data_IF_447371910154
#
_entry.id   IF_447371910154
#
_cell.length_a   1.000
_cell.length_b   1.000
_cell.length_c   1.000
_cell.angle_alpha   90.00
_cell.angle_beta   90.00
_cell.angle_gamma   90.00
#
_symmetry.space_group_name_H-M   'P 1'
#
loop_
_entity.id
_entity.type
_entity.pdbx_description
1 polymer ?
#
# COMPACT_ATOMS: atom_id res chain seq x y z
N UNK A 1 -46.72 -2.40 -18.23
CA UNK A 1 -45.45 -1.56 -18.82
C UNK A 1 -44.89 -2.14 -20.03
N UNK A 2 -44.14 -1.36 -20.98
CA UNK A 2 -43.50 -1.90 -22.33
C UNK A 2 -41.98 -1.98 -22.11
N UNK A 3 -41.52 -3.28 -22.63
CA UNK A 3 -40.18 -3.51 -22.47
C UNK A 3 -38.96 -2.20 -22.65
N UNK A 4 -39.57 -1.50 -23.69
CA UNK A 4 -38.99 -0.22 -24.23
C UNK A 4 -39.01 0.77 -23.46
N UNK A 5 -40.07 0.62 -22.57
CA UNK A 5 -40.06 1.87 -21.37
C UNK A 5 -39.06 1.43 -20.17
N UNK A 6 -39.11 0.28 -19.64
CA UNK A 6 -37.98 0.02 -18.90
C UNK A 6 -36.88 -0.21 -19.28
N UNK A 7 -36.08 -0.45 -20.27
CA UNK A 7 -34.92 -0.12 -21.17
C UNK A 7 -34.37 1.37 -21.04
N UNK A 8 -35.25 2.03 -21.50
CA UNK A 8 -35.14 3.33 -21.42
C UNK A 8 -34.57 4.17 -19.85
N UNK A 9 -34.92 3.33 -19.07
CA UNK A 9 -35.06 4.15 -17.89
C UNK A 9 -33.49 3.60 -17.17
N UNK A 10 -33.53 2.26 -17.49
CA UNK A 10 -32.37 1.62 -17.12
C UNK A 10 -31.03 2.19 -17.99
N UNK A 11 -31.33 2.90 -19.01
CA UNK A 11 -30.25 3.31 -19.78
C UNK A 11 -30.16 4.99 -19.39
N UNK A 12 -31.07 5.49 -19.11
CA UNK A 12 -30.99 7.02 -18.20
C UNK A 12 -30.42 6.97 -17.07
N UNK A 13 -30.62 6.30 -16.08
CA UNK A 13 -29.97 5.90 -14.85
C UNK A 13 -28.22 5.27 -15.21
N UNK A 14 -27.74 4.57 -16.23
CA UNK A 14 -26.40 4.35 -16.69
C UNK A 14 -25.53 5.81 -17.09
N UNK A 15 -26.62 6.55 -17.73
CA UNK A 15 -25.88 7.36 -18.19
C UNK A 15 -25.39 8.34 -17.63
N UNK A 16 -26.13 9.06 -16.33
CA UNK A 16 -25.91 9.66 -15.11
C UNK A 16 -25.23 8.86 -14.45
N UNK A 17 -24.78 7.51 -14.06
CA UNK A 17 -23.66 6.74 -13.26
C UNK A 17 -22.53 7.17 -14.14
N UNK A 18 -22.68 6.57 -15.72
CA UNK A 18 -20.82 7.40 -16.08
C UNK A 18 -20.93 8.74 -16.08
N UNK A 19 -21.55 9.57 -15.98
CA UNK A 19 -21.55 11.81 -16.23
C UNK A 19 -20.83 11.42 -14.81
N UNK A 20 -20.89 11.16 -13.35
CA UNK A 20 -20.33 11.07 -12.28
C UNK A 20 -18.80 10.19 -12.03
N UNK A 21 -18.93 8.91 -13.12
CA UNK A 21 -17.72 8.09 -13.17
C UNK A 21 -16.58 9.38 -13.99
N UNK A 22 -17.11 10.02 -15.18
CA UNK A 22 -16.09 10.53 -16.14
C UNK A 22 -15.55 11.94 -15.18
N UNK A 23 -16.70 12.58 -14.25
CA UNK A 23 -16.29 13.91 -13.90
C UNK A 23 -15.04 13.44 -12.71
N UNK A 24 -14.27 12.43 -11.80
CA UNK A 24 -13.53 11.66 -11.18
C UNK A 24 -12.06 11.24 -12.39
N UNK A 25 -12.02 11.59 -13.64
CA UNK A 25 -11.32 11.30 -14.10
C UNK A 25 -11.01 9.74 -14.11
N UNK A 26 -11.94 8.82 -13.44
CA UNK A 26 -11.76 7.29 -13.39
C UNK A 26 -11.55 6.38 -14.86
N UNK A 27 -12.79 6.82 -15.45
CA UNK A 27 -12.75 5.82 -16.64
C UNK A 27 -13.05 7.10 -17.97
N UNK A 28 -13.25 6.80 -18.98
CA UNK A 28 -13.30 7.33 -20.12
C UNK A 28 -14.51 6.81 -20.80
N UNK A 29 -15.70 7.76 -21.28
CA UNK A 29 -17.26 6.78 -22.21
C UNK A 29 -16.36 5.60 -23.30
N UNK A 30 -15.47 5.72 -24.10
CA UNK A 30 -14.68 4.28 -24.57
C UNK A 30 -14.09 3.53 -24.05
N UNK A 31 -13.91 4.04 -22.51
CA UNK A 31 -13.32 2.54 -21.58
C UNK A 31 -14.15 1.63 -21.37
N UNK A 32 -16.09 2.37 -21.17
CA UNK A 32 -16.87 1.87 -20.29
C UNK A 32 -17.32 0.35 -20.21
N UNK A 33 -17.15 0.18 -21.77
CA UNK A 33 -17.77 -1.11 -21.57
C UNK A 33 -16.71 -2.33 -21.41
N UNK A 34 -15.80 -1.97 -20.93
CA UNK A 34 -14.53 -3.05 -20.59
C UNK A 34 -14.32 -3.01 -19.15
N UNK A 35 -13.68 -1.51 -18.38
CA UNK A 35 -13.40 -1.34 -17.13
C UNK A 35 -14.08 -0.51 -16.32
N UNK A 36 -15.53 -0.37 -16.50
CA UNK A 36 -16.48 0.23 -15.59
C UNK A 36 -16.70 -0.84 -14.13
N UNK A 37 -17.37 -1.79 -14.80
CA UNK A 37 -17.23 -2.87 -13.38
C UNK A 37 -16.20 -3.16 -12.52
N UNK A 38 -15.04 -3.59 -13.02
CA UNK A 38 -13.65 -3.42 -12.74
C UNK A 38 -13.33 -1.89 -11.83
N UNK A 39 -13.73 -0.85 -11.95
CA UNK A 39 -13.18 -0.08 -11.38
C UNK A 39 -14.26 0.46 -10.43
N UNK A 40 -15.67 0.11 -10.59
CA UNK A 40 -16.12 0.59 -9.33
C UNK A 40 -16.15 -0.80 -8.53
N UNK A 41 -16.07 -1.90 -8.51
CA UNK A 41 -15.56 -2.94 -7.90
C UNK A 41 -14.56 -2.85 -6.72
N UNK A 42 -13.63 -2.20 -7.55
CA UNK A 42 -12.22 -1.38 -6.69
C UNK A 42 -12.45 -0.19 -5.97
N UNK A 43 -13.18 0.23 -6.04
CA UNK A 43 -13.37 1.18 -5.12
C UNK A 43 -13.36 0.81 -3.64
N UNK A 44 -13.15 1.86 -2.66
CA UNK A 44 -13.40 1.87 -1.45
C UNK A 44 -15.17 1.57 -0.75
N UNK A 45 -15.68 0.98 0.22
CA UNK A 45 -17.37 0.95 0.38
C UNK A 45 -17.58 2.79 0.59
N UNK A 46 -17.12 3.32 0.76
CA UNK A 46 -17.28 4.58 0.97
C UNK A 46 -17.43 5.64 -0.50
N UNK A 47 -16.88 5.39 -1.15
CA UNK A 47 -16.32 5.80 -2.39
C UNK A 47 -17.14 5.35 -3.10
N UNK A 48 -17.68 4.22 -3.19
CA UNK A 48 -18.85 3.29 -3.87
C UNK A 48 -20.11 3.78 -3.53
N UNK A 49 -20.69 3.75 -1.95
CA UNK A 49 -21.71 4.22 -2.03
C UNK A 49 -21.81 5.68 -2.38
N UNK A 50 -20.57 6.61 -2.11
CA UNK A 50 -21.05 8.09 -2.58
C UNK A 50 -21.00 7.97 -4.11
N UNK A 51 -20.73 7.59 -4.90
CA UNK A 51 -20.88 7.38 -6.01
C UNK A 51 -22.51 6.35 -6.69
N UNK A 52 -22.68 5.75 -6.27
CA UNK A 52 -24.12 5.24 -5.96
C UNK A 52 -25.39 6.15 -5.87
N UNK A 53 -24.70 6.91 -4.81
CA UNK A 53 -25.58 7.77 -4.49
C UNK A 53 -25.84 8.90 -5.06
N UNK A 54 -24.61 9.55 -5.92
CA UNK A 54 -24.84 10.77 -6.44
C UNK A 54 -25.35 10.23 -8.27
N UNK A 55 -25.25 9.14 -8.34
CA UNK A 55 -25.79 8.49 -9.53
C UNK A 55 -27.01 8.34 -9.58
N UNK A 56 -27.71 8.35 -8.59
CA UNK A 56 -29.45 8.13 -8.53
C UNK A 56 -30.07 8.60 -8.90
N UNK A 57 -31.06 8.46 -9.32
CA UNK A 57 -32.25 9.00 -10.05
C UNK A 57 -33.65 9.11 -9.43
N UNK A 58 -34.42 9.08 -9.61
CA UNK A 58 -36.03 9.45 -9.48
C UNK A 58 -36.60 8.34 -10.70
N UNK A 59 -37.57 7.64 -9.86
CA UNK A 59 -38.27 6.52 -11.04
C UNK A 59 -39.70 7.05 -11.08
N UNK A 60 -40.71 6.61 -11.69
CA UNK A 60 -41.83 6.11 -11.34
C UNK A 60 -41.91 4.93 -10.62
N UNK A 61 -43.14 4.79 -9.61
CA UNK A 61 -43.28 3.87 -9.15
C UNK A 61 -43.24 2.37 -9.75
N UNK A 62 -44.19 2.26 -10.86
CA UNK A 62 -44.41 1.38 -11.59
C UNK A 62 -43.35 0.92 -12.28
N UNK A 63 -42.14 1.43 -12.54
CA UNK A 63 -41.15 1.48 -13.67
C UNK A 63 -39.69 0.82 -12.15
N UNK A 64 -39.89 1.43 -10.70
CA UNK A 64 -38.98 1.41 -10.09
C UNK A 64 -39.19 -0.05 -9.12
N UNK A 65 -40.67 -0.47 -9.19
CA UNK A 65 -41.33 -1.89 -8.58
C UNK A 65 -40.88 -2.71 -10.00
N UNK A 66 -41.26 -2.83 -10.79
CA UNK A 66 -40.44 -4.08 -11.49
C UNK A 66 -38.91 -3.95 -12.32
N UNK A 67 -38.11 -3.11 -11.98
CA UNK A 67 -37.09 -3.01 -11.93
C UNK A 67 -36.04 -3.74 -10.41
N UNK A 68 -36.70 -2.85 -9.28
CA UNK A 68 -36.30 -3.51 -8.29
C UNK A 68 -36.67 -5.38 -8.19
N UNK A 69 -37.73 -5.86 -8.78
CA UNK A 69 -38.12 -7.35 -8.81
C UNK A 69 -37.18 -8.12 -9.86
N UNK A 70 -36.94 -7.49 -11.02
CA UNK A 70 -35.26 -7.82 -11.03
C UNK A 70 -33.84 -7.38 -10.79
N UNK A 71 -33.73 -6.98 -9.56
CA UNK A 71 -32.74 -7.13 -9.05
C UNK A 71 -31.44 -5.80 -9.51
N UNK A 72 -32.32 -4.94 -10.84
CA UNK A 72 -31.30 -4.08 -12.08
C UNK A 72 -31.13 -3.16 -10.73
N UNK A 73 -32.06 -2.34 -9.92
CA UNK A 73 -31.68 -1.33 -9.52
C UNK A 73 -32.05 -1.74 -7.82
N UNK A 74 -31.27 -0.68 -7.04
CA UNK A 74 -31.44 -0.85 -5.42
C UNK A 74 -31.89 1.05 -5.02
N UNK A 75 -32.55 0.62 -4.01
CA UNK A 75 -33.20 1.75 -2.81
C UNK A 75 -32.02 2.62 -2.75
N UNK A 76 -31.85 3.66 -2.56
CA UNK A 76 -30.66 4.71 -1.87
C UNK A 76 -31.69 5.57 -0.99
N UNK A 77 -30.71 5.28 0.90
CA UNK A 77 -31.75 6.16 1.68
C UNK A 77 -31.54 7.43 1.47
N UNK A 78 -32.37 8.42 0.75
CA UNK A 78 -32.32 10.21 1.14
C UNK A 78 -33.43 10.52 2.06
N UNK A 79 -33.09 11.41 2.77
CA UNK A 79 -34.24 12.06 3.57
C UNK A 79 -34.89 12.47 3.61
N UNK A 80 -35.38 12.99 2.46
CA UNK A 80 -36.51 13.60 1.93
C UNK A 80 -37.48 12.57 0.93
N UNK A 81 -37.00 11.85 -0.25
CA UNK A 81 -37.41 10.71 -1.38
C UNK A 81 -36.81 10.22 -1.84
N UNK A 82 -37.76 9.02 -2.06
CA UNK A 82 -36.78 7.69 -2.61
C UNK A 82 -35.86 7.55 -3.95
N UNK A 83 -35.17 7.58 -3.58
CA UNK A 83 -33.66 7.27 -5.23
C UNK A 83 -33.35 5.91 -5.42
N UNK A 84 -33.17 5.67 -6.73
CA UNK A 84 -32.75 4.78 -7.64
C UNK A 84 -31.53 4.46 -7.84
N UNK A 85 -30.27 3.77 -8.04
CA UNK A 85 -29.60 3.63 -8.37
C UNK A 85 -29.08 2.05 -8.99
N UNK A 86 -28.50 1.67 -10.36
CA UNK A 86 -28.33 0.53 -10.59
C UNK A 86 -27.55 -0.15 -9.60
N UNK A 87 -27.94 -1.59 -9.84
CA UNK A 87 -26.95 -2.47 -9.32
C UNK A 87 -25.43 -2.88 -10.53
N UNK A 88 -24.94 -3.86 -10.02
CA UNK A 88 -23.52 -4.61 -11.21
C UNK A 88 -24.51 -5.06 -11.79
N UNK A 89 -25.84 -6.02 -11.35
CA UNK A 89 -26.50 -6.81 -12.84
C UNK A 89 -27.20 -5.46 -13.61
N UNK A 90 -27.48 -4.79 -13.18
CA UNK A 90 -28.31 -3.37 -13.62
C UNK A 90 -26.87 -2.58 -14.63
N UNK A 91 -25.88 -2.48 -13.98
CA UNK A 91 -24.71 -2.29 -14.97
C UNK A 91 -24.25 -3.15 -16.08
N UNK A 92 -24.10 -4.04 -15.78
CA UNK A 92 -23.98 -5.28 -16.61
C UNK A 92 -24.53 -5.85 -17.85
N UNK A 93 -26.16 -5.35 -17.57
CA UNK A 93 -27.07 -5.31 -18.36
C UNK A 93 -27.76 -3.88 -19.29
N UNK A 94 -26.89 -2.88 -18.66
CA UNK A 94 -27.00 -1.96 -19.52
C UNK A 94 -25.43 -1.57 -20.51
N UNK A 95 -24.66 -2.37 -19.96
CA UNK A 95 -23.14 -2.38 -20.89
C UNK A 95 -23.75 -3.09 -21.71
N UNK A 96 -24.66 -4.41 -21.75
CA UNK A 96 -24.31 -5.50 -23.08
C UNK A 96 -25.92 -4.73 -24.03
N UNK A 97 -27.02 -3.80 -23.46
CA UNK A 97 -28.16 -3.06 -24.19
C UNK A 97 -26.78 -2.03 -25.35
N UNK A 98 -26.51 -1.15 -24.29
CA UNK A 98 -25.88 0.05 -25.04
C UNK A 98 -24.65 -0.36 -25.77
N UNK A 99 -23.61 -1.09 -25.46
CA UNK A 99 -22.51 -1.30 -26.48
C UNK A 99 -22.65 -2.66 -27.14
N UNK A 100 -23.27 -3.62 -26.57
CA UNK A 100 -23.47 -5.02 -27.24
C UNK A 100 -22.20 -5.76 -26.70
N UNK A 101 -21.68 -5.83 -25.54
CA UNK A 101 -20.80 -6.83 -24.68
C UNK A 101 -21.42 -7.62 -23.87
N UNK A 102 -21.60 -8.97 -24.24
CA UNK A 102 -22.24 -10.02 -23.34
C UNK A 102 -21.72 -10.05 -21.85
N UNK A 103 -22.77 -10.18 -21.50
CA UNK A 103 -22.01 -10.07 -20.12
C UNK A 103 -21.18 -11.40 -19.67
N UNK A 104 -21.00 -12.72 -20.53
CA UNK A 104 -19.69 -13.54 -20.48
C UNK A 104 -18.20 -12.84 -20.58
N UNK A 105 -18.12 -11.86 -21.82
CA UNK A 105 -16.99 -11.26 -22.09
C UNK A 105 -16.83 -9.93 -20.96
N UNK A 106 -17.98 -9.46 -20.50
CA UNK A 106 -17.56 -8.71 -19.52
C UNK A 106 -16.82 -9.37 -18.29
N UNK A 107 -17.77 -10.64 -17.50
CA UNK A 107 -17.00 -11.23 -16.89
C UNK A 107 -15.85 -11.83 -17.25
N UNK A 108 -15.05 -12.47 -18.03
CA UNK A 108 -13.78 -12.93 -18.47
C UNK A 108 -12.96 -11.32 -18.35
N UNK A 109 -13.58 -10.61 -19.29
CA UNK A 109 -12.22 -9.05 -19.08
C UNK A 109 -12.13 -8.56 -17.56
N UNK A 110 -13.44 -8.41 -16.83
CA UNK A 110 -13.26 -8.34 -14.95
C UNK A 110 -12.38 -9.21 -14.51
N UNK A 111 -12.08 -10.91 -14.95
CA UNK A 111 -10.88 -11.70 -14.18
C UNK A 111 -9.66 -11.16 -15.17
N UNK A 112 -9.62 -11.10 -16.32
CA UNK A 112 -8.14 -10.37 -16.69
C UNK A 112 -7.70 -9.35 -16.47
N UNK A 113 -8.51 -8.09 -15.86
CA UNK A 113 -8.34 -7.01 -14.99
C UNK A 113 -7.71 -6.93 -13.61
N UNK A 114 -8.28 -8.41 -13.06
CA UNK A 114 -8.21 -9.10 -11.76
C UNK A 114 -7.01 -9.51 -11.22
N UNK A 115 -6.49 -10.54 -12.63
CA UNK A 115 -5.38 -10.98 -12.39
C UNK A 115 -3.75 -9.93 -12.95
N UNK A 116 -4.27 -9.06 -13.22
CA UNK A 116 -3.48 -7.79 -13.67
C UNK A 116 -2.85 -7.17 -12.75
N UNK A 117 -3.87 -7.19 -11.79
CA UNK A 117 -3.94 -6.53 -10.50
C UNK A 117 -3.10 -7.06 -9.61
N UNK A 118 -3.00 -8.81 -9.61
CA UNK A 118 -2.38 -9.92 -8.97
C UNK A 118 -1.08 -9.40 -9.69
N UNK A 119 -0.36 -8.26 -9.16
CA UNK A 119 1.32 -8.05 -9.22
C UNK A 119 1.71 -8.57 -8.96
N UNK A 120 2.62 -10.05 -9.30
CA UNK A 120 3.42 -10.94 -9.39
C UNK A 120 4.69 -11.34 -9.97
N UNK A 121 4.71 -10.13 -10.79
CA UNK A 121 6.12 -9.71 -11.57
C UNK A 121 7.34 -8.96 -10.63
N UNK A 122 8.37 -9.46 -11.09
CA UNK A 122 9.35 -8.74 -10.42
C UNK A 122 9.35 -7.98 -9.17
N UNK A 123 9.86 -8.69 -8.09
CA UNK A 123 9.85 -7.91 -6.90
C UNK A 123 10.41 -6.56 -6.67
N UNK A 124 9.47 -5.43 -6.73
CA UNK A 124 9.78 -3.86 -7.14
C UNK A 124 11.03 -3.60 -6.33
N UNK A 125 12.03 -3.20 -6.38
CA UNK A 125 12.94 -2.24 -5.68
C UNK A 125 12.35 -1.75 -4.51
N UNK A 126 13.18 -1.58 -3.39
CA UNK A 126 12.77 -0.52 -2.52
C UNK A 126 12.67 0.75 -2.74
N UNK A 127 11.61 1.48 -2.37
CA UNK A 127 11.86 2.97 -2.43
C UNK A 127 12.65 3.53 -0.86
N UNK A 128 13.12 4.82 -1.21
CA UNK A 128 13.65 5.23 -0.21
C UNK A 128 13.66 5.07 1.05
N UNK A 129 12.29 5.68 1.19
CA UNK A 129 10.88 5.54 2.23
C UNK A 129 10.97 4.05 2.65
N UNK A 130 11.08 3.08 2.00
CA UNK A 130 10.92 1.37 2.36
C UNK A 130 12.14 1.17 2.82
N UNK A 131 13.41 1.56 2.41
CA UNK A 131 14.62 1.49 2.88
C UNK A 131 15.08 1.68 4.39
N UNK A 132 14.57 3.41 4.58
CA UNK A 132 15.23 3.62 5.65
C UNK A 132 13.89 3.12 6.41
N UNK A 133 12.89 2.77 6.37
CA UNK A 133 11.96 2.48 7.32
C UNK A 133 12.64 0.81 7.95
N UNK A 134 12.94 0.11 6.60
CA UNK A 134 13.32 -1.14 6.87
C UNK A 134 14.44 -1.33 7.84
N UNK A 135 15.50 -0.86 7.29
CA UNK A 135 16.83 -0.39 8.17
C UNK A 135 16.46 -0.12 9.58
N UNK A 136 15.68 0.80 9.80
CA UNK A 136 15.26 1.53 11.27
C UNK A 136 14.78 0.38 12.22
N UNK A 137 13.72 -0.94 11.50
CA UNK A 137 13.46 -1.72 12.00
C UNK A 137 13.96 -2.69 12.77
N UNK A 138 15.02 -3.20 11.89
CA UNK A 138 16.47 -4.02 11.45
C UNK A 138 17.15 -3.64 12.89
N UNK A 139 17.72 -2.11 13.13
CA UNK A 139 18.36 -1.81 13.85
C UNK A 139 18.04 -1.53 15.27
N UNK A 140 17.02 -1.64 15.27
CA UNK A 140 15.94 -1.18 16.76
C UNK A 140 16.01 -3.08 17.34
N UNK A 141 15.88 -3.68 16.32
CA UNK A 141 15.59 -5.68 16.74
C UNK A 141 14.09 -5.55 17.18
N UNK A 142 13.10 -4.74 16.27
CA UNK A 142 11.29 -4.80 15.72
C UNK A 142 11.82 -6.27 14.86
N UNK A 143 12.00 -7.26 15.97
CA UNK A 143 11.95 -8.90 14.70
C UNK A 143 10.82 -9.49 15.49
N UNK A 144 9.83 -9.83 16.19
CA UNK A 144 8.71 -10.09 16.82
C UNK A 144 7.76 -9.80 16.99
N UNK A 145 6.82 -10.51 17.06
CA UNK A 145 5.42 -9.35 18.15
C UNK A 145 5.68 -8.54 19.18
N UNK A 146 6.48 -9.29 20.33
CA UNK A 146 6.93 -9.00 21.44
C UNK A 146 7.72 -7.37 21.37
N UNK A 147 8.82 -7.53 20.32
CA UNK A 147 9.48 -6.46 20.18
C UNK A 147 8.98 -5.51 19.48
N UNK A 148 7.48 -5.57 18.77
CA UNK A 148 7.41 -4.31 17.63
C UNK A 148 7.07 -2.79 18.24
N UNK A 149 7.62 -2.31 17.52
CA UNK A 149 7.62 -0.59 17.41
C UNK A 149 6.23 -0.37 17.43
N UNK A 150 5.45 0.38 18.95
CA UNK A 150 3.85 0.58 18.99
C UNK A 150 4.19 2.10 18.52
N UNK A 151 2.99 3.07 17.63
CA UNK A 151 3.23 4.24 17.39
C UNK A 151 1.35 4.50 17.88
N UNK A 152 1.24 4.17 18.86
CA UNK A 152 0.00 4.59 19.58
C UNK A 152 0.18 5.74 20.59
N UNK A 153 1.91 5.46 20.96
CA UNK A 153 2.39 6.88 21.96
C UNK A 153 2.97 7.88 21.79
N UNK A 154 3.69 9.40 21.83
CA UNK A 154 3.92 10.28 21.69
C UNK A 154 5.49 10.17 21.89
N UNK A 155 5.89 9.79 22.62
CA UNK A 155 7.39 8.90 22.86
C UNK A 155 7.88 8.30 21.74
N UNK A 156 7.11 7.03 21.40
CA UNK A 156 7.36 6.27 20.32
C UNK A 156 7.74 7.05 18.86
N UNK A 157 6.79 7.63 18.63
CA UNK A 157 6.64 8.53 17.31
C UNK A 157 8.26 9.23 17.78
N UNK A 158 8.27 10.10 18.43
CA UNK A 158 9.74 11.21 18.98
C UNK A 158 10.35 10.77 18.95
N UNK A 159 11.08 9.19 19.08
CA UNK A 159 12.24 8.06 19.59
C UNK A 159 12.26 8.00 17.52
N UNK A 160 11.29 7.73 17.28
CA UNK A 160 11.27 6.89 15.45
C UNK A 160 11.43 7.96 14.55
N UNK A 161 11.25 9.12 15.04
CA UNK A 161 11.46 9.87 14.55
C UNK A 161 12.74 10.77 14.19
N UNK A 162 13.75 10.95 15.36
CA UNK A 162 15.23 10.97 15.60
C UNK A 162 15.70 9.76 15.03
N UNK A 163 15.58 8.21 14.84
CA UNK A 163 16.03 7.53 14.42
C UNK A 163 15.83 7.38 12.85
N UNK A 164 14.60 7.75 12.38
CA UNK A 164 14.79 7.96 10.65
C UNK A 164 15.46 8.99 10.69
N UNK A 165 15.51 9.99 11.26
CA UNK A 165 16.20 11.19 10.76
C UNK A 165 17.60 10.63 11.10
N UNK A 166 18.36 10.15 11.68
CA UNK A 166 19.67 9.88 11.94
C UNK A 166 20.32 8.45 11.00
N UNK A 167 19.23 8.03 10.56
CA UNK A 167 19.21 6.65 9.66
C UNK A 167 19.83 7.43 8.57
N UNK A 168 18.17 8.32 8.17
CA UNK A 168 18.39 8.61 6.55
C UNK A 168 19.59 9.36 6.81
N UNK A 169 20.07 10.43 7.56
CA UNK A 169 21.52 10.98 7.41
C UNK A 169 22.92 10.19 6.72
N UNK A 170 22.72 9.37 7.95
CA UNK A 170 23.80 8.03 7.63
C UNK A 170 23.60 7.66 5.75
N UNK A 171 22.36 6.87 5.56
CA UNK A 171 22.05 6.46 4.32
C UNK A 171 22.53 7.67 3.22
N UNK A 172 22.45 8.82 3.35
CA UNK A 172 22.45 9.90 2.42
C UNK A 172 24.01 9.76 2.32
N UNK A 173 24.47 10.05 3.44
CA UNK A 173 26.04 10.19 3.62
C UNK A 173 27.05 8.95 2.67
N UNK A 174 26.12 7.96 2.83
CA UNK A 174 26.62 7.02 2.06
C UNK A 174 25.99 6.61 0.97
N UNK A 175 25.36 7.24 0.36
CA UNK A 175 24.54 6.77 -1.36
C UNK A 175 23.57 5.65 -1.04
N UNK A 176 22.75 5.26 -0.03
CA UNK A 176 22.18 4.34 -0.17
C UNK A 176 20.88 4.87 -0.89
N UNK A 177 20.87 6.01 -0.92
CA UNK A 177 19.46 7.03 -1.24
C UNK A 177 20.36 8.32 -1.37
N UNK A 178 19.17 8.76 -2.28
CA UNK A 178 19.58 10.49 -2.86
C UNK A 178 19.47 11.46 -1.62
N UNK A 179 20.51 12.56 -2.27
CA UNK A 179 20.72 13.66 -1.06
C UNK A 179 19.38 14.51 -0.93
N UNK A 180 18.28 14.51 -2.24
CA UNK A 180 17.11 15.32 -1.80
C UNK A 180 16.09 14.66 -1.01
N UNK A 181 15.98 13.54 -0.46
CA UNK A 181 14.88 12.81 0.36
C UNK A 181 14.75 13.35 1.43
N UNK A 182 13.74 13.83 2.23
CA UNK A 182 13.67 14.35 2.93
C UNK A 182 12.21 13.98 4.15
N UNK A 183 12.58 13.39 5.28
CA UNK A 183 11.15 13.29 5.84
C UNK A 183 10.13 14.61 5.92
N UNK A 184 8.84 14.08 5.17
CA UNK A 184 7.64 14.70 4.99
C UNK A 184 7.26 15.71 6.56
N UNK A 185 7.54 16.76 6.39
CA UNK A 185 6.52 17.41 7.52
C UNK A 185 5.24 16.95 7.02
N UNK A 186 4.17 16.64 8.07
CA UNK A 186 2.77 16.83 7.51
C UNK A 186 1.83 18.07 8.47
N UNK A 187 1.31 18.39 7.79
CA UNK A 187 0.07 19.68 7.71
C UNK A 187 -1.13 19.25 8.69
N UNK A 188 -0.71 18.56 9.77
CA UNK A 188 -2.28 17.96 10.69
C UNK A 188 -1.67 17.42 11.41
N UNK A 189 -0.65 17.85 12.37
CA UNK A 189 0.04 17.26 13.65
C UNK A 189 0.06 15.74 13.99
N UNK A 190 -0.24 15.24 12.59
CA UNK A 190 0.45 13.71 12.77
C UNK A 190 1.68 13.79 12.58
N UNK A 191 2.71 12.87 13.64
CA UNK A 191 3.95 12.61 13.93
C UNK A 191 4.50 11.99 12.21
N UNK A 192 5.65 12.60 11.52
CA UNK A 192 6.02 12.57 10.28
C UNK A 192 6.32 10.93 10.28
N UNK A 193 6.70 9.66 10.69
CA UNK A 193 6.99 8.34 10.30
C UNK A 193 5.52 8.18 11.15
N UNK A 194 4.39 8.70 11.58
CA UNK A 194 3.19 8.02 11.59
C UNK A 194 2.16 7.71 10.24
N UNK A 195 2.95 8.82 9.53
CA UNK A 195 2.45 9.30 8.18
C UNK A 195 3.36 8.40 7.24
N UNK A 196 4.48 8.18 7.49
CA UNK A 196 5.30 7.39 6.20
C UNK A 196 5.15 5.89 6.93
N UNK A 197 4.96 5.58 7.87
CA UNK A 197 4.84 3.92 7.79
C UNK A 197 3.61 3.71 7.56
N UNK A 198 2.51 4.30 7.84
CA UNK A 198 0.90 3.52 6.99
C UNK A 198 1.12 4.07 5.71
N UNK A 199 2.06 4.34 5.31
CA UNK A 199 1.98 4.54 3.30
C UNK A 199 2.80 3.60 2.89
N UNK A 200 3.39 2.89 3.38
CA UNK A 200 4.34 1.17 3.06
C UNK A 200 2.95 0.31 2.96
N UNK A 201 2.00 0.47 1.84
CA UNK A 201 0.74 -0.91 1.59
C UNK A 201 2.09 -1.57 1.02
N UNK A 202 3.03 -1.35 0.07
CA UNK A 202 3.95 -2.50 -0.48
C UNK A 202 5.23 -3.00 0.01
N UNK A 203 5.23 -2.89 1.19
CA UNK A 203 6.14 -3.19 1.84
C UNK A 203 6.03 -4.84 2.51
N UNK A 204 4.78 -5.16 2.88
CA UNK A 204 4.94 -6.77 3.23
C UNK A 204 5.01 -7.43 1.77
N UNK A 205 4.70 -7.09 0.69
CA UNK A 205 5.00 -7.84 -0.30
C UNK A 205 6.66 -7.79 -0.97
N UNK A 206 7.44 -6.74 -1.03
CA UNK A 206 8.45 -6.80 -1.23
C UNK A 206 9.76 -7.25 -0.58
N UNK A 207 9.05 -7.50 0.94
CA UNK A 207 9.91 -8.34 2.22
C UNK A 207 9.59 -9.55 2.55
N UNK A 208 9.15 -10.70 1.17
CA UNK A 208 8.11 -11.87 1.27
C UNK A 208 7.21 -11.82 2.52
N UNK A 209 6.51 -11.04 2.84
CA UNK A 209 5.75 -10.49 3.87
C UNK A 209 6.15 -11.05 5.41
N UNK A 210 7.50 -10.26 5.32
CA UNK A 210 8.31 -10.78 6.55
C UNK A 210 7.97 -9.56 7.45
N UNK A 211 7.77 -7.99 6.69
CA UNK A 211 7.05 -6.71 7.41
C UNK A 211 5.81 -6.90 7.84
N UNK A 212 5.57 -7.02 9.11
CA UNK A 212 4.07 -6.79 9.61
C UNK A 212 3.70 -5.78 10.26
N UNK A 213 2.16 -5.88 10.20
CA UNK A 213 1.68 -4.71 11.36
C UNK A 213 0.30 -5.18 11.55
N UNK A 214 0.53 -4.93 12.82
CA UNK A 214 -0.50 -5.08 14.33
C UNK A 214 -1.31 -4.71 14.92
N UNK A 215 -1.84 -4.56 15.77
CA UNK A 215 -2.79 -3.38 16.78
C UNK A 215 -3.35 -2.65 16.28
N UNK A 216 -3.90 -2.73 14.95
CA UNK A 216 -4.93 -2.10 14.24
C UNK A 216 -4.11 -1.18 13.81
N UNK A 217 -2.76 -1.35 13.20
CA UNK A 217 -2.29 -0.21 11.92
C UNK A 217 -0.90 0.34 12.87
N UNK A 218 -0.92 -0.27 13.87
CA UNK A 218 -0.20 1.26 14.67
C UNK A 218 1.08 0.29 15.36
N UNK A 219 1.51 -0.91 15.14
CA UNK A 219 2.95 -1.94 15.61
C UNK A 219 3.75 -2.14 14.22
N UNK A 220 4.62 -2.04 13.96
CA UNK A 220 5.53 -2.78 13.21
C UNK A 220 6.75 -3.32 13.49
N UNK A 221 7.07 -4.63 12.75
CA UNK A 221 7.80 -5.25 13.00
C UNK A 221 8.69 -6.05 11.33
N UNK A 222 9.51 -6.94 11.60
CA UNK A 222 10.17 -7.55 10.66
C UNK A 222 9.48 -9.14 11.39
N UNK A 223 8.85 -10.16 11.23
CA UNK A 223 8.83 -11.30 11.14
C UNK A 223 10.20 -11.75 10.69
N UNK A 224 11.27 -11.79 11.66
CA UNK A 224 13.08 -12.04 11.10
C UNK A 224 13.12 -13.32 12.45
N UNK A 225 12.83 -13.42 13.11
CA UNK A 225 13.20 -14.11 14.37
C UNK A 225 12.76 -15.82 14.83
N UNK A 226 13.53 -16.90 14.80
CA UNK A 226 13.09 -18.25 14.39
C UNK A 226 13.99 -18.64 16.04
N UNK A 227 13.53 -20.06 16.66
CA UNK A 227 13.47 -20.56 18.35
C UNK A 227 14.58 -19.28 18.88
N UNK A 228 13.96 -18.37 19.11
CA UNK A 228 14.69 -17.47 19.91
C UNK A 228 16.25 -16.75 19.32
N UNK A 229 16.44 -16.83 18.23
CA UNK A 229 17.25 -16.13 17.26
C UNK A 229 17.07 -15.59 16.20
N UNK A 230 17.94 -14.74 15.52
CA UNK A 230 17.57 -13.97 13.89
C UNK A 230 17.80 -15.13 13.02
N UNK A 231 16.84 -15.27 12.32
CA UNK A 231 16.88 -15.99 10.84
C UNK A 231 17.83 -15.41 9.79
N UNK A 232 19.00 -15.75 9.58
CA UNK A 232 19.88 -15.19 9.11
C UNK A 232 19.69 -15.24 7.92
N UNK A 233 19.26 -16.12 7.39
CA UNK A 233 18.89 -16.19 5.70
C UNK A 233 17.37 -15.20 5.36
N UNK A 234 17.15 -15.13 6.29
CA UNK A 234 15.69 -13.39 5.86
C UNK A 234 16.63 -12.42 6.37
N UNK A 235 17.23 -12.25 6.66
CA UNK A 235 18.06 -10.73 7.36
C UNK A 235 18.89 -10.18 6.19
N UNK A 236 19.05 -11.54 5.74
CA UNK A 236 20.54 -10.85 4.27
C UNK A 236 19.68 -10.65 3.22
N UNK A 237 18.08 -11.78 3.58
CA UNK A 237 17.05 -10.86 1.93
C UNK A 237 16.84 -9.81 2.55
N UNK A 238 16.44 -9.20 3.43
CA UNK A 238 16.32 -8.09 3.86
C UNK A 238 17.39 -6.48 3.80
N UNK A 239 18.82 -7.26 3.95
CA UNK A 239 19.78 -6.00 3.66
C UNK A 239 20.23 -6.11 2.14
N UNK A 240 19.91 -7.05 1.24
CA UNK A 240 20.42 -7.11 0.01
C UNK A 240 19.26 -6.03 -0.68
N UNK A 241 18.28 -6.27 -0.06
CA UNK A 241 16.89 -5.41 -0.90
C UNK A 241 16.97 -3.77 0.05
N UNK A 242 17.27 -3.69 0.98
CA UNK A 242 17.87 -2.25 1.57
C UNK A 242 19.24 -1.61 0.49
N UNK A 243 20.56 -2.46 0.37
CA UNK A 243 21.22 -1.66 -0.40
C UNK A 243 21.68 -1.96 -1.70
N UNK A 244 20.86 -3.06 -2.46
CA UNK A 244 20.36 -3.12 -3.64
C UNK A 244 21.81 -3.46 -4.64
N UNK A 245 23.19 -2.76 -4.35
CA UNK A 245 23.97 -2.54 -5.15
C UNK A 245 24.87 -2.14 -3.97
N UNK A 246 26.40 -2.51 -4.31
CA UNK A 246 27.67 -2.23 -3.53
C UNK A 246 28.23 -0.64 -4.53
N UNK A 247 28.78 0.27 -3.72
CA UNK A 247 29.94 1.21 -4.07
C UNK A 247 31.44 1.16 -3.64
N UNK A 248 32.19 1.06 -4.55
CA UNK A 248 33.92 0.45 -4.21
C UNK A 248 33.79 1.57 -3.40
N UNK A 249 33.63 3.11 -3.46
CA UNK A 249 34.32 4.00 -2.93
C UNK A 249 33.39 4.35 -1.36
N UNK A 250 32.57 3.40 -1.13
CA UNK A 250 31.65 3.25 0.02
C UNK A 250 32.53 3.20 1.14
N UNK A 251 32.60 3.86 2.41
CA UNK A 251 32.86 3.25 3.71
C UNK A 251 32.31 2.65 4.66
N UNK A 252 32.06 1.16 4.04
CA UNK A 252 31.25 0.33 4.51
C UNK A 252 31.69 0.18 6.66
N UNK A 253 32.58 0.60 6.98
CA UNK A 253 33.24 -0.07 7.82
C UNK A 253 32.94 1.56 8.88
N UNK A 254 32.97 2.57 8.25
CA UNK A 254 32.22 3.73 9.12
C UNK A 254 30.64 3.75 8.93
N UNK A 255 30.16 3.54 7.79
CA UNK A 255 28.60 3.22 7.81
C UNK A 255 28.31 2.19 8.63
N UNK A 256 28.72 0.89 9.04
CA UNK A 256 28.77 0.12 10.23
C UNK A 256 28.56 0.62 11.26
N UNK A 257 29.62 1.79 11.51
CA UNK A 257 29.98 2.22 12.85
C UNK A 257 28.85 3.00 13.35
N UNK A 258 28.47 3.90 12.47
CA UNK A 258 27.40 5.06 12.49
C UNK A 258 25.61 4.11 13.02
N UNK A 259 25.29 3.31 11.98
CA UNK A 259 24.50 2.66 12.30
C UNK A 259 24.09 1.33 13.63
N UNK A 260 25.65 1.32 13.75
CA UNK A 260 25.63 0.73 15.27
C UNK A 260 25.51 1.48 16.47
N UNK A 261 26.16 2.26 16.19
CA UNK A 261 25.59 4.05 17.21
C UNK A 261 24.21 4.13 17.55
N UNK A 262 23.50 4.17 16.09
CA UNK A 262 22.16 4.65 16.46
C UNK A 262 21.57 3.61 17.00
N UNK A 263 21.52 2.26 16.86
CA UNK A 263 21.16 0.83 17.33
C UNK A 263 21.56 1.23 18.57
N UNK A 264 22.42 1.01 19.18
CA UNK A 264 22.96 1.34 20.82
C UNK A 264 22.22 2.67 21.57
N UNK A 265 22.16 3.67 20.78
CA UNK A 265 22.23 5.08 21.38
C UNK A 265 20.41 4.90 21.45
N UNK A 266 19.62 3.95 20.37
CA UNK A 266 17.82 3.92 20.49
C UNK A 266 17.31 2.53 20.79
N UNK A 267 17.40 2.05 20.53
CA UNK A 267 16.87 0.63 20.44
C UNK A 267 16.16 0.60 22.17
N UNK A 268 16.49 0.98 23.26
CA UNK A 268 16.36 1.12 24.54
C UNK A 268 15.58 1.91 25.17
N UNK A 269 15.33 3.76 24.50
CA UNK A 269 14.46 4.03 24.60
C UNK A 269 12.75 3.93 24.14
N UNK A 270 12.71 3.11 23.70
CA UNK A 270 10.89 2.53 23.32
C UNK A 270 10.72 2.00 24.23
N UNK A 271 9.14 2.69 24.34
CA UNK A 271 8.54 1.77 25.51
C UNK A 271 7.93 0.42 25.01
N UNK A 272 7.19 0.38 25.60
CA UNK A 272 6.02 -1.35 25.70
C UNK A 272 6.52 -2.36 24.68
N UNK A 273 7.89 -2.42 24.98
CA UNK A 273 8.33 -3.86 23.91
C UNK A 273 9.22 -4.59 24.71
N UNK A 274 9.58 -5.78 24.39
CA UNK A 274 10.41 -6.66 25.00
C UNK A 274 11.71 -7.09 23.80
N UNK A 275 12.77 -6.80 23.92
CA UNK A 275 13.76 -6.79 23.19
C UNK A 275 14.92 -7.41 23.66
N UNK A 276 15.42 -9.07 23.48
CA UNK A 276 16.46 -9.55 23.54
C UNK A 276 17.63 -9.21 23.28
N UNK A 277 18.40 -8.82 24.25
CA UNK A 277 19.97 -7.90 23.60
C UNK A 277 20.17 -8.99 23.17
N UNK A 278 20.55 -10.13 22.91
CA UNK A 278 21.55 -11.15 22.37
C UNK A 278 20.96 -10.85 20.82
N UNK A 279 19.57 -10.66 20.47
CA UNK A 279 19.04 -10.35 19.38
C UNK A 279 19.40 -9.26 18.46
N UNK A 280 19.70 -8.12 19.18
CA UNK A 280 20.04 -6.90 18.78
C UNK A 280 21.95 -6.56 18.67
N UNK A 281 22.36 -7.38 19.50
CA UNK A 281 23.83 -7.96 19.30
C UNK A 281 24.29 -9.61 17.99
N UNK A 282 23.00 -10.24 17.80
CA UNK A 282 23.12 -10.82 16.52
C UNK A 282 23.16 -9.99 15.19
N UNK A 283 22.11 -9.18 15.93
CA UNK A 283 21.58 -8.29 13.97
C UNK A 283 22.66 -7.08 13.94
N UNK A 284 23.72 -6.77 14.96
CA UNK A 284 24.78 -5.75 14.58
C UNK A 284 25.59 -6.40 14.26
N UNK A 285 26.35 -7.97 14.40
CA UNK A 285 26.99 -8.92 13.86
C UNK A 285 27.31 -8.85 12.71
N UNK A 286 25.85 -9.78 12.37
CA UNK A 286 25.32 -9.97 10.92
C UNK A 286 25.26 -8.59 9.97
N UNK A 287 25.02 -7.74 10.31
CA UNK A 287 25.33 -6.47 9.67
C UNK A 287 26.63 -6.16 9.30
N UNK A 288 27.35 -6.16 10.48
CA UNK A 288 28.68 -6.04 9.84
C UNK A 288 29.41 -7.27 9.33
N UNK A 289 29.06 -8.38 9.46
CA UNK A 289 29.17 -9.19 8.30
C UNK A 289 29.08 -8.95 7.07
N UNK A 290 27.65 -8.51 6.37
CA UNK A 290 27.34 -8.32 5.14
C UNK A 290 28.17 -7.33 4.77
N UNK A 291 28.11 -6.11 5.60
CA UNK A 291 28.71 -4.67 5.01
C UNK A 291 30.42 -5.13 4.75
N UNK A 292 31.15 -6.48 5.00
CA UNK A 292 32.23 -6.53 5.30
C UNK A 292 32.73 -7.52 3.97
N UNK A 293 31.61 -8.47 3.64
CA UNK A 293 31.85 -9.48 3.12
C UNK A 293 30.75 -9.55 2.04
N UNK A 294 29.46 -9.93 2.28
CA UNK A 294 28.35 -10.14 1.08
C UNK A 294 27.80 -8.55 0.51
N UNK A 295 28.42 -7.56 0.99
CA UNK A 295 27.70 -6.37 -0.34
C UNK A 295 28.59 -6.14 -0.93
N UNK A 296 29.86 -6.95 -1.35
CA UNK A 296 30.35 -7.01 -2.49
C UNK A 296 30.30 -7.82 -3.67
N UNK A 297 29.03 -8.96 -3.12
CA UNK A 297 28.29 -9.87 -4.00
C UNK A 297 26.90 -9.07 -5.04
N UNK A 298 26.84 -8.07 -4.14
CA UNK A 298 25.93 -7.54 -4.76
C UNK A 298 26.15 -7.04 -6.29
N UNK A 299 25.33 -6.61 -7.06
CA UNK A 299 25.72 -5.64 -8.48
C UNK A 299 26.36 -4.51 -7.86
N UNK A 300 27.50 -3.99 -9.13
CA UNK A 300 28.30 -2.47 -8.93
C UNK A 300 27.54 -1.59 -9.01
N UNK A 301 26.99 -0.77 -8.56
CA UNK A 301 26.44 0.72 -8.93
C UNK A 301 27.08 1.51 -9.84
N UNK A 302 26.43 1.38 -11.43
CA UNK A 302 26.76 2.07 -12.18
C UNK A 302 26.11 3.42 -12.62
N UNK A 303 27.28 4.48 -12.30
CA UNK A 303 26.91 5.77 -12.10
C UNK A 303 26.27 6.25 -13.86
N UNK A 304 25.09 6.04 -13.79
CA UNK A 304 24.57 6.55 -15.13
C UNK A 304 24.85 8.07 -14.55
N UNK A 305 25.56 8.89 -15.69
CA UNK A 305 25.98 10.04 -15.32
C UNK A 305 24.63 10.87 -16.02
N UNK A 306 24.39 11.69 -15.53
CA UNK A 306 23.08 12.25 -15.91
C UNK A 306 23.42 12.95 -16.91
N UNK A 307 22.63 12.85 -18.12
CA UNK A 307 22.54 13.54 -19.54
C UNK A 307 21.93 14.86 -19.03
#
# INVERSE_FOLDING_TARGET
>A
MSKSTLESEMLRLFDELISVMEQTRRIKRADVPSKLIFEMYNMTENSKSKKFAESALYLDPETAEALLEQGVIQKIRSEDTEKYALTFKGIAQCIQLKYGVALDKQFLNFLELTDRKINLGEQDRLQWDEKLASLSLILLGSTAPSSAIRLNNEQNKSVLTEVFQSVLSCMKKFKVVEKEHNLRTVDRGEAPVSALMSRLNALPRKTNHYYKIIGKGSEYYFDIEKDNDVDEKRLFFLLRRIFEHYDPGCDYQEMYKELAEISQLYYPKFLSRTVNPLIILTILQKLKGFLNVEIYRLPMQTFNSPS
#
